data_IF_052220487824
#
_entry.id   IF_052220487824
#
_cell.length_a   1.000
_cell.length_b   1.000
_cell.length_c   1.000
_cell.angle_alpha   90.00
_cell.angle_beta   90.00
_cell.angle_gamma   90.00
#
_symmetry.space_group_name_H-M   'P 1'
#
loop_
_entity.id
_entity.type
_entity.pdbx_description
1 polymer ?
#
# COMPACT_ATOMS: atom_id res chain seq x y z
N UNK A 1 5.30 0.86 13.85
CA UNK A 1 3.58 1.56 14.37
C UNK A 1 3.20 2.27 12.94
N UNK A 2 2.10 2.56 12.31
CA UNK A 2 1.39 3.94 11.67
C UNK A 2 2.17 5.06 11.96
N UNK A 3 2.01 6.13 10.95
CA UNK A 3 2.38 7.75 11.29
C UNK A 3 1.08 8.40 12.18
N UNK A 4 0.92 9.03 13.04
CA UNK A 4 0.25 9.44 14.58
C UNK A 4 -1.69 10.20 13.37
N UNK A 5 -1.21 10.49 12.08
CA UNK A 5 -2.46 10.72 11.70
C UNK A 5 -2.88 9.54 10.44
N UNK A 6 -2.92 8.34 10.63
CA UNK A 6 -2.81 6.84 10.18
C UNK A 6 -3.58 5.38 11.32
N UNK A 7 -3.52 6.37 12.94
CA UNK A 7 -3.61 5.43 13.49
C UNK A 7 -5.19 4.81 13.54
N UNK A 8 -5.81 5.36 13.35
CA UNK A 8 -7.29 5.63 13.05
C UNK A 8 -7.91 4.72 12.18
N UNK A 9 -6.94 4.91 10.75
CA UNK A 9 -7.45 4.10 9.66
C UNK A 9 -6.83 2.42 9.73
N UNK A 10 -5.48 2.39 10.21
CA UNK A 10 -5.24 1.02 10.35
C UNK A 10 -5.81 0.20 11.62
N UNK A 11 -6.48 1.27 12.62
CA UNK A 11 -7.01 0.54 13.64
C UNK A 11 -8.37 -0.23 12.99
N UNK A 12 -9.45 0.39 12.31
CA UNK A 12 -10.49 0.53 11.55
C UNK A 12 -10.35 -0.56 10.52
N UNK A 13 -9.14 -1.07 10.00
CA UNK A 13 -8.96 -2.13 8.77
C UNK A 13 -8.57 -3.13 9.72
N UNK A 14 -7.79 -3.22 10.69
CA UNK A 14 -8.47 -4.41 11.65
C UNK A 14 -10.08 -4.94 11.69
N UNK A 15 -10.82 -4.01 12.23
CA UNK A 15 -12.06 -4.06 12.81
C UNK A 15 -13.19 -4.48 11.80
N UNK A 16 -12.89 -4.08 10.45
CA UNK A 16 -13.78 -4.17 9.36
C UNK A 16 -13.45 -5.91 9.25
N UNK A 17 -14.88 -6.41 8.68
CA UNK A 17 -15.13 -7.79 8.64
C UNK A 17 -14.64 -8.12 6.81
N UNK A 18 -13.81 -9.65 6.83
CA UNK A 18 -14.30 -10.16 5.45
C UNK A 18 -15.39 -9.83 4.22
N UNK A 19 -15.03 -9.41 3.50
CA UNK A 19 -15.86 -8.88 2.36
C UNK A 19 -16.64 -7.17 2.52
N UNK A 20 -16.48 -6.58 3.64
CA UNK A 20 -17.05 -5.76 3.42
C UNK A 20 -16.33 -4.03 2.46
N UNK A 21 -14.63 -4.81 2.05
CA UNK A 21 -14.24 -4.03 1.12
C UNK A 21 -14.65 -4.52 -0.40
N UNK A 22 -15.43 -5.37 -0.54
CA UNK A 22 -16.08 -5.78 -2.33
C UNK A 22 -16.29 -4.70 -2.93
N UNK A 23 -15.93 -5.06 -4.22
CA UNK A 23 -16.11 -3.74 -5.27
C UNK A 23 -14.80 -2.36 -5.20
N UNK A 24 -13.83 -2.43 -3.99
CA UNK A 24 -13.12 -1.74 -3.55
C UNK A 24 -11.98 -1.84 -4.36
N UNK A 25 -11.31 -0.89 -5.67
CA UNK A 25 -10.20 -0.95 -5.90
C UNK A 25 -8.87 -0.02 -5.49
N UNK A 26 -7.36 -0.58 -5.09
CA UNK A 26 -6.81 0.00 -4.22
C UNK A 26 -5.43 -0.21 -5.29
N UNK A 27 -4.61 0.67 -4.66
CA UNK A 27 -2.76 0.51 -5.05
C UNK A 27 -2.33 1.04 -3.76
N UNK A 28 -1.39 0.83 -3.62
CA UNK A 28 -0.49 1.21 -2.51
C UNK A 28 0.75 1.36 -2.74
N UNK A 29 1.68 2.24 -2.10
CA UNK A 29 2.81 2.80 -2.10
C UNK A 29 3.32 3.18 -0.94
N UNK A 30 4.55 2.15 -0.37
CA UNK A 30 4.84 2.06 0.99
C UNK A 30 6.61 2.81 1.15
N UNK A 31 5.86 4.10 1.94
CA UNK A 31 7.26 4.90 2.33
C UNK A 31 8.27 3.92 3.89
N UNK A 32 9.46 3.74 3.22
CA UNK A 32 10.16 2.61 4.70
C UNK A 32 11.26 3.12 4.73
N UNK A 33 12.11 3.28 5.66
CA UNK A 33 13.62 3.43 5.49
C UNK A 33 14.29 2.07 6.11
N UNK A 34 15.39 1.37 5.08
CA UNK A 34 15.98 0.21 5.45
C UNK A 34 17.18 -0.07 6.64
N UNK A 35 17.24 1.45 7.15
CA UNK A 35 17.56 1.75 8.07
C UNK A 35 17.16 1.10 9.38
N UNK A 36 15.68 1.02 9.34
CA UNK A 36 14.82 0.25 10.34
C UNK A 36 15.11 -0.96 9.82
N UNK A 37 15.51 -2.02 9.49
CA UNK A 37 15.13 -2.94 8.50
C UNK A 37 13.95 -4.06 9.37
N UNK A 38 14.13 -3.84 10.79
CA UNK A 38 13.20 -5.07 11.41
C UNK A 38 11.78 -4.91 11.11
N UNK A 39 11.43 -3.55 10.90
CA UNK A 39 10.42 -3.03 10.34
C UNK A 39 10.31 -2.34 9.22
N UNK A 40 11.17 -2.31 8.43
CA UNK A 40 11.03 -2.07 6.56
C UNK A 40 9.70 -2.10 6.35
N UNK A 41 9.16 -1.23 5.64
CA UNK A 41 7.51 -1.22 4.83
C UNK A 41 6.52 -1.95 5.98
N UNK A 42 6.66 -2.62 7.00
CA UNK A 42 5.61 -2.91 7.74
C UNK A 42 4.37 -2.64 7.99
N UNK A 43 4.06 -0.84 7.94
CA UNK A 43 2.82 -0.51 7.69
C UNK A 43 2.55 -0.51 6.67
N UNK A 44 3.04 -0.05 5.32
CA UNK A 44 1.92 -0.34 3.94
C UNK A 44 2.01 -1.50 3.74
N UNK A 45 2.90 -2.92 3.66
CA UNK A 45 2.58 -4.09 3.97
C UNK A 45 1.19 -4.84 4.55
N UNK A 46 1.28 -4.17 5.75
CA UNK A 46 0.01 -4.36 6.75
C UNK A 46 -1.41 -3.95 6.35
N UNK A 47 -1.34 -2.66 5.50
CA UNK A 47 -2.50 -1.60 5.13
C UNK A 47 -2.96 -2.71 3.76
N UNK A 48 -1.58 -2.90 2.84
CA UNK A 48 -2.48 -3.67 1.78
C UNK A 48 -2.53 -5.01 1.73
N UNK A 49 -1.85 -6.19 2.40
CA UNK A 49 -2.52 -7.28 3.12
C UNK A 49 -3.80 -7.30 3.67
N UNK A 50 -3.79 -6.24 4.80
CA UNK A 50 -5.57 -6.13 4.93
C UNK A 50 -6.51 -5.51 4.42
N UNK A 51 -6.36 -4.64 2.99
CA UNK A 51 -7.44 -4.11 2.12
C UNK A 51 -7.43 -5.48 1.41
N UNK A 52 -7.02 -6.58 1.03
CA UNK A 52 -6.82 -7.63 0.19
C UNK A 52 -7.46 -8.59 1.10
N UNK A 53 -7.55 -8.72 2.10
CA UNK A 53 -8.22 -9.76 3.21
C UNK A 53 -9.88 -9.13 3.14
N UNK A 54 -9.97 -8.17 3.15
CA UNK A 54 -11.70 -8.01 3.49
C UNK A 54 -11.92 -7.36 1.95
N UNK A 55 -11.21 -7.80 1.35
CA UNK A 55 -12.21 -8.33 0.06
C UNK A 55 -12.24 -7.00 -1.19
N UNK A 56 -11.41 -6.20 -0.78
CA UNK A 56 -10.52 -5.06 -2.25
C UNK A 56 -9.91 -5.86 -2.70
N UNK A 57 -9.50 -5.14 -3.90
CA UNK A 57 -8.83 -5.83 -5.32
C UNK A 57 -7.81 -4.67 -5.37
N UNK A 58 -5.83 -5.39 -5.33
CA UNK A 58 -5.58 -4.92 -5.56
C UNK A 58 -5.17 -4.38 -7.50
N UNK A 59 -5.74 -3.30 -7.81
CA UNK A 59 -5.50 -3.35 -8.95
C UNK A 59 -4.09 -3.07 -9.77
N UNK A 60 -2.68 -2.37 -9.10
CA UNK A 60 -1.07 -2.57 -9.29
C UNK A 60 -0.48 -3.09 -8.22
N UNK A 61 0.48 -3.46 -8.17
CA UNK A 61 1.58 -3.97 -7.07
C UNK A 61 1.67 -3.17 -6.28
N UNK A 62 2.04 -3.76 -4.96
CA UNK A 62 2.69 -2.27 -3.67
C UNK A 62 3.96 -1.70 -4.03
N UNK A 63 4.15 -0.70 -4.42
CA UNK A 63 5.67 0.33 -4.51
C UNK A 63 5.57 0.36 -3.49
N UNK A 64 7.40 -0.34 -3.30
CA UNK A 64 8.54 0.16 -1.91
C UNK A 64 9.54 1.12 -2.01
N UNK A 65 8.99 2.24 -1.31
CA UNK A 65 10.33 3.64 -1.55
C UNK A 65 11.31 3.20 0.25
N UNK A 66 12.55 3.61 -0.80
CA UNK A 66 13.18 3.66 0.54
C UNK A 66 14.24 4.83 1.06
N UNK A 67 13.42 5.58 1.71
CA UNK A 67 13.95 7.05 2.29
C UNK A 67 15.85 7.39 2.02
N UNK A 68 16.27 6.25 2.57
CA UNK A 68 17.45 5.79 2.48
C UNK A 68 18.44 5.52 1.65
N UNK A 69 17.38 5.08 0.27
CA UNK A 69 18.12 5.27 -1.27
C UNK A 69 17.25 5.87 -1.96
N UNK A 70 17.13 5.66 -3.27
CA UNK A 70 17.20 6.24 -3.85
C UNK A 70 14.83 6.16 -4.25
N UNK A 71 14.75 6.65 -3.12
CA UNK A 71 13.39 6.85 -3.25
C UNK A 71 12.20 7.72 -4.48
N UNK A 72 13.13 8.84 -4.61
CA UNK A 72 12.44 9.42 -5.85
C UNK A 72 12.17 8.27 -7.42
N UNK A 73 13.42 7.88 -7.82
CA UNK A 73 13.49 7.08 -8.98
C UNK A 73 12.42 5.60 -8.96
N UNK A 74 12.69 5.21 -7.21
CA UNK A 74 11.10 3.77 -6.94
C UNK A 74 10.02 4.66 -7.26
N UNK A 75 9.56 5.74 -6.92
CA UNK A 75 8.30 6.21 -6.63
C UNK A 75 7.82 6.53 -8.43
N UNK A 76 8.58 7.11 -9.08
CA UNK A 76 8.60 7.48 -10.42
C UNK A 76 8.28 5.78 -11.50
N UNK A 77 9.04 4.78 -10.49
CA UNK A 77 9.05 3.74 -11.94
C UNK A 77 7.70 3.32 -11.37
N UNK A 78 7.42 3.24 -9.79
CA UNK A 78 6.19 2.62 -8.82
C UNK A 78 4.65 3.20 -10.19
N UNK A 79 4.56 4.94 -10.48
CA UNK A 79 3.82 5.12 -10.62
C UNK A 79 3.53 5.14 -12.36
N UNK A 80 4.67 4.96 -13.18
CA UNK A 80 4.64 4.20 -14.34
C UNK A 80 4.24 3.29 -14.16
N UNK A 81 4.30 2.11 -13.74
CA UNK A 81 3.16 1.20 -13.79
C UNK A 81 1.61 1.08 -13.24
N UNK A 82 2.00 1.54 -11.80
CA UNK A 82 0.44 2.06 -11.50
C UNK A 82 -0.45 2.59 -12.78
N UNK A 83 0.02 3.83 -13.38
CA UNK A 83 -0.51 4.00 -14.20
C UNK A 83 -1.17 3.44 -15.65
N UNK A 84 0.01 2.09 -15.81
CA UNK A 84 -0.47 1.48 -16.64
C UNK A 84 -1.31 0.48 -16.52
N UNK A 85 -1.29 -0.45 -15.58
CA UNK A 85 -2.20 -1.48 -14.66
C UNK A 85 -3.71 -0.32 -14.36
N UNK A 86 -3.61 0.82 -14.21
CA UNK A 86 -5.15 1.55 -13.88
C UNK A 86 -5.51 1.57 -15.20
N UNK A 87 -5.34 2.50 -16.49
CA UNK A 87 -5.51 2.15 -17.67
C UNK A 87 -5.98 0.44 -18.47
N UNK A 88 -5.29 -0.31 -17.53
CA UNK A 88 -5.94 -1.84 -18.16
C UNK A 88 -7.64 -2.05 -17.28
N UNK A 89 -7.48 -2.14 -16.38
CA UNK A 89 -8.19 -2.17 -15.14
C UNK A 89 -9.43 -1.00 -15.38
N UNK A 90 -9.61 -0.38 -15.36
CA UNK A 90 -10.62 0.86 -16.03
C UNK A 90 -10.75 1.74 -17.07
N UNK A 91 -9.98 1.44 -18.15
CA UNK A 91 -9.91 2.46 -19.26
C UNK A 91 -10.59 1.43 -20.51
#
# INVERSE_FOLDING_TARGET
KPPSNAGQFVQWLQEIKPGELEGVHYAVFGCGDHNWASTYQYVPRFIDEQLAEKGATRFSARGEGDVSGDFEGQLDEWKKSMWADAIKAFG
#
